data_IF_990154591101
#
_entry.id   IF_990154591101
#
_cell.length_a   1.000
_cell.length_b   1.000
_cell.length_c   1.000
_cell.angle_alpha   90.00
_cell.angle_beta   90.00
_cell.angle_gamma   90.00
#
_symmetry.space_group_name_H-M   'P 1'
#
loop_
_entity.id
_entity.type
_entity.pdbx_description
1 polymer ?
#
# COMPACT_ATOMS: atom_id res chain seq x y z
N UNK A 1 -11.38 17.36 -20.81
CA UNK A 1 -11.40 15.83 -21.38
C UNK A 1 -12.09 14.84 -20.43
N UNK A 2 -13.48 14.36 -21.35
CA UNK A 2 -14.23 13.33 -20.27
C UNK A 2 -13.04 12.35 -20.09
N UNK A 3 -13.31 11.57 -18.87
CA UNK A 3 -12.87 10.38 -18.67
C UNK A 3 -13.76 9.32 -18.50
N UNK A 4 -13.68 8.61 -19.13
CA UNK A 4 -14.56 6.96 -18.93
C UNK A 4 -14.21 6.35 -17.83
N UNK A 5 -15.66 5.98 -17.08
CA UNK A 5 -15.59 6.06 -15.60
C UNK A 5 -16.03 4.04 -15.69
N UNK A 6 -15.52 2.99 -15.36
CA UNK A 6 -16.31 1.71 -15.20
C UNK A 6 -17.76 1.65 -14.58
N UNK A 7 -18.54 0.82 -14.65
CA UNK A 7 -20.13 1.21 -13.72
C UNK A 7 -19.69 1.28 -12.52
N UNK A 8 -20.76 2.19 -11.49
CA UNK A 8 -20.42 2.46 -10.31
C UNK A 8 -19.77 3.15 -9.69
N UNK A 9 -18.43 3.31 -10.85
CA UNK A 9 -17.32 4.11 -9.90
C UNK A 9 -17.78 6.01 -10.47
N UNK A 10 -17.46 6.77 -9.05
CA UNK A 10 -17.13 8.34 -9.39
C UNK A 10 -15.74 8.86 -9.02
N UNK A 11 -15.80 9.87 -9.71
CA UNK A 11 -14.39 10.65 -9.21
C UNK A 11 -14.92 12.01 -9.03
N UNK A 12 -15.21 12.56 -7.48
CA UNK A 12 -15.45 13.62 -6.47
C UNK A 12 -14.75 14.96 -6.72
N UNK A 13 -13.45 14.49 -7.61
CA UNK A 13 -12.22 15.23 -7.38
C UNK A 13 -12.06 16.08 -8.82
N UNK A 14 -11.47 17.27 -8.87
CA UNK A 14 -11.54 17.78 -10.16
C UNK A 14 -10.29 16.88 -10.87
N UNK A 15 -10.77 16.99 -12.10
CA UNK A 15 -9.89 15.89 -13.26
C UNK A 15 -9.14 17.36 -13.99
N UNK A 16 -7.78 17.41 -13.44
CA UNK A 16 -6.20 18.55 -13.64
C UNK A 16 -5.61 18.14 -15.56
N UNK A 17 -5.01 19.03 -15.99
CA UNK A 17 -4.40 18.41 -17.06
C UNK A 17 -3.45 17.32 -16.59
N UNK A 18 -3.09 15.92 -17.48
CA UNK A 18 -1.85 15.13 -17.04
C UNK A 18 -2.95 14.04 -16.46
N UNK A 19 -4.35 14.01 -15.76
CA UNK A 19 -4.27 13.07 -15.17
C UNK A 19 -5.07 12.00 -15.93
N UNK A 20 -5.68 12.33 -17.00
CA UNK A 20 -6.10 11.11 -18.18
C UNK A 20 -5.03 10.14 -18.82
N UNK A 21 -3.94 10.23 -18.43
CA UNK A 21 -2.52 9.59 -18.69
C UNK A 21 -2.55 8.16 -17.85
N UNK A 22 -2.97 8.68 -16.23
CA UNK A 22 -3.24 7.63 -15.30
C UNK A 22 -4.65 6.96 -15.09
N UNK A 23 -5.30 7.72 -14.79
CA UNK A 23 -7.02 7.80 -14.89
C UNK A 23 -7.62 7.27 -16.03
N UNK A 24 -6.56 6.67 -16.56
CA UNK A 24 -7.43 5.37 -17.82
C UNK A 24 -8.28 4.70 -17.77
N UNK A 25 -9.29 4.33 -18.61
CA UNK A 25 -10.66 3.33 -18.61
C UNK A 25 -9.62 2.03 -18.02
N UNK A 26 -8.77 1.23 -18.70
CA UNK A 26 -8.35 0.02 -18.30
C UNK A 26 -7.87 0.01 -16.72
N UNK A 27 -6.93 1.62 -16.10
CA UNK A 27 -6.40 1.40 -15.19
C UNK A 27 -7.97 1.72 -14.30
N UNK A 28 -8.94 2.51 -14.36
CA UNK A 28 -10.31 2.23 -13.34
C UNK A 28 -10.86 0.88 -13.75
N UNK A 29 -10.83 0.30 -14.80
CA UNK A 29 -11.52 -1.16 -14.62
C UNK A 29 -10.78 -1.76 -13.32
N UNK A 30 -9.23 -1.68 -13.47
CA UNK A 30 -8.25 -2.50 -12.61
C UNK A 30 -8.55 -2.10 -10.88
N UNK A 31 -8.68 -0.76 -10.62
CA UNK A 31 -9.16 -0.77 -9.47
C UNK A 31 -10.43 -0.56 -8.96
N UNK A 32 -11.41 -0.59 -10.18
CA UNK A 32 -12.47 -1.01 -9.89
C UNK A 32 -12.70 -2.73 -9.44
N UNK A 33 -11.94 -3.58 -9.88
CA UNK A 33 -11.79 -5.02 -9.86
C UNK A 33 -11.18 -5.52 -8.22
N UNK A 34 -10.38 -4.48 -8.31
CA UNK A 34 -9.53 -4.98 -6.67
C UNK A 34 -10.94 -4.48 -5.84
N UNK A 35 -11.17 -3.35 -5.54
CA UNK A 35 -12.50 -2.98 -4.72
C UNK A 35 -13.25 -3.46 -4.40
N UNK A 36 -14.22 -4.01 -5.43
CA UNK A 36 -14.94 -5.11 -5.30
C UNK A 36 -14.63 -6.56 -4.73
N UNK A 37 -13.62 -6.96 -5.20
CA UNK A 37 -12.71 -8.31 -4.61
C UNK A 37 -12.32 -8.55 -3.19
N UNK A 38 -11.68 -7.17 -2.49
CA UNK A 38 -10.98 -6.51 -1.21
C UNK A 38 -11.59 -6.21 -0.19
N UNK A 39 -12.65 -4.87 -0.65
CA UNK A 39 -12.85 -4.00 0.12
C UNK A 39 -13.49 -4.76 1.24
N UNK A 40 -14.62 -5.49 1.32
CA UNK A 40 -15.43 -6.18 2.14
C UNK A 40 -14.23 -7.06 2.96
N UNK A 41 -13.52 -7.69 2.85
CA UNK A 41 -12.49 -8.00 4.29
C UNK A 41 -11.37 -6.96 4.55
N UNK A 42 -11.49 -5.84 4.09
CA UNK A 42 -10.49 -4.68 4.36
C UNK A 42 -11.47 -4.37 5.62
N UNK A 43 -12.63 -4.16 5.13
CA UNK A 43 -13.74 -3.60 6.58
C UNK A 43 -13.52 -4.59 7.99
N UNK A 44 -13.89 -5.70 7.86
CA UNK A 44 -14.02 -6.79 8.61
C UNK A 44 -12.77 -6.84 9.54
N UNK A 45 -11.31 -6.58 8.61
CA UNK A 45 -9.84 -6.26 9.58
C UNK A 45 -10.25 -5.15 10.26
N UNK A 46 -10.64 -4.53 9.91
CA UNK A 46 -10.48 -2.57 10.39
C UNK A 46 -11.39 -3.12 11.66
N UNK A 47 -12.95 -3.82 11.78
CA UNK A 47 -13.51 -3.79 12.63
C UNK A 47 -12.93 -4.94 13.86
N UNK A 48 -12.51 -5.64 13.24
CA UNK A 48 -11.72 -6.93 14.12
C UNK A 48 -10.28 -6.17 14.70
N UNK A 49 -9.71 -4.93 14.34
CA UNK A 49 -8.52 -3.97 15.03
C UNK A 49 -9.57 -3.54 15.76
N UNK A 50 -10.91 -2.84 16.24
CA UNK A 50 -11.46 -2.09 17.43
C UNK A 50 -11.69 -3.42 18.17
N UNK A 51 -12.39 -4.56 17.63
CA UNK A 51 -12.30 -5.61 18.77
C UNK A 51 -11.24 -5.75 19.52
N UNK A 52 -10.03 -6.06 18.92
CA UNK A 52 -8.40 -6.39 19.51
C UNK A 52 -8.57 -5.41 20.36
N UNK A 53 -8.43 -3.85 20.05
CA UNK A 53 -7.99 -2.60 21.19
C UNK A 53 -9.10 -3.08 22.97
N UNK A 54 -10.04 -3.11 22.35
CA UNK A 54 -10.81 -3.46 23.60
C UNK A 54 -10.37 -4.88 24.27
N UNK A 55 -10.26 -5.69 23.86
CA UNK A 55 -9.39 -6.64 25.05
C UNK A 55 -8.64 -6.30 25.43
N UNK A 56 -7.17 -5.20 24.55
CA UNK A 56 -6.21 -5.06 25.18
C UNK A 56 -5.96 -3.90 26.55
N UNK A 57 -7.32 -2.87 26.13
CA UNK A 57 -7.60 -1.68 26.90
C UNK A 57 -8.06 -2.48 28.65
N UNK A 58 -8.82 -3.83 28.22
CA UNK A 58 -9.45 -4.87 29.23
C UNK A 58 -8.25 -5.28 29.95
N UNK A 59 -6.72 -5.35 29.96
CA UNK A 59 -5.55 -5.63 29.86
C UNK A 59 -5.12 -7.08 29.54
N UNK A 60 -6.23 -7.33 28.86
CA UNK A 60 -4.80 -8.07 27.72
C UNK A 60 -3.51 -8.08 27.17
N UNK A 61 -2.88 -8.45 27.43
CA UNK A 61 -1.21 -8.13 26.78
C UNK A 61 -0.55 -9.18 25.74
N UNK A 62 -0.50 -8.41 24.79
CA UNK A 62 -0.12 -9.30 23.61
C UNK A 62 0.84 -10.18 24.09
N UNK A 63 0.91 -11.57 22.96
CA UNK A 63 1.79 -12.03 23.65
C UNK A 63 1.75 -13.58 21.77
N UNK A 64 2.87 -14.04 22.19
CA UNK A 64 2.83 -15.09 21.35
C UNK A 64 1.09 -16.21 20.98
N UNK A 65 0.79 -16.24 19.45
CA UNK A 65 -0.53 -17.05 19.33
C UNK A 65 0.03 -18.49 19.72
N UNK A 66 -0.86 -19.40 20.84
CA UNK A 66 -0.37 -20.68 20.63
C UNK A 66 -0.82 -21.50 19.41
N UNK A 67 -1.48 -21.32 18.46
CA UNK A 67 -1.95 -21.91 17.42
C UNK A 67 -1.52 -22.37 16.34
N UNK A 68 -0.32 -21.11 16.51
CA UNK A 68 0.43 -20.79 15.43
C UNK A 68 1.54 -21.06 15.37
N UNK A 69 2.37 -21.38 16.30
CA UNK A 69 3.36 -22.64 16.95
C UNK A 69 4.31 -23.43 16.39
N UNK A 70 3.31 -24.11 15.35
CA UNK A 70 3.58 -25.14 14.32
C UNK A 70 4.14 -24.41 13.39
N UNK A 71 3.86 -23.21 12.91
CA UNK A 71 4.15 -22.18 11.56
C UNK A 71 6.12 -21.88 12.27
N UNK A 72 5.70 -21.19 13.36
CA UNK A 72 7.37 -21.00 14.04
C UNK A 72 8.50 -22.21 14.04
N UNK A 73 7.82 -22.68 14.19
CA UNK A 73 8.97 -24.02 14.60
C UNK A 73 8.77 -24.70 13.50
N UNK A 74 8.50 -24.73 11.85
CA UNK A 74 8.44 -25.25 10.95
C UNK A 74 9.24 -25.31 10.15
N UNK A 75 10.27 -25.54 9.69
CA UNK A 75 11.14 -25.36 8.19
C UNK A 75 10.88 -25.09 7.01
N UNK A 76 10.44 -23.80 7.12
CA UNK A 76 10.37 -23.17 5.96
C UNK A 76 10.93 -22.18 5.29
N UNK A 77 10.84 -21.50 3.77
CA UNK A 77 11.23 -20.07 3.83
C UNK A 77 10.40 -19.87 2.85
N UNK A 78 10.56 -18.36 2.93
CA UNK A 78 10.31 -17.38 2.09
C UNK A 78 10.54 -17.59 0.46
N UNK A 79 9.49 -17.60 -0.53
CA UNK A 79 10.19 -17.82 -1.86
C UNK A 79 11.42 -17.21 -2.75
N UNK A 80 12.09 -17.45 -3.62
CA UNK A 80 13.18 -16.91 -4.15
C UNK A 80 13.05 -15.43 -4.06
N UNK A 81 14.10 -14.46 -3.74
CA UNK A 81 14.13 -12.43 -3.72
C UNK A 81 14.48 -12.75 -4.78
N UNK A 82 13.83 -11.71 -5.69
CA UNK A 82 14.64 -11.32 -6.94
C UNK A 82 15.52 -10.72 -6.92
N UNK A 83 16.88 -11.04 -8.05
CA UNK A 83 18.08 -10.57 -8.24
C UNK A 83 18.37 -9.10 -7.31
N UNK A 84 16.97 -7.74 -8.14
CA UNK A 84 17.09 -6.55 -7.74
C UNK A 84 17.10 -6.67 -6.13
N UNK A 85 16.39 -7.27 -5.44
CA UNK A 85 16.76 -7.24 -4.11
C UNK A 85 17.69 -7.57 -3.20
N UNK A 86 18.44 -8.38 -3.77
CA UNK A 86 19.34 -8.92 -2.99
C UNK A 86 20.65 -7.99 -2.31
N UNK A 87 20.72 -6.83 -2.28
CA UNK A 87 21.18 -5.78 -2.16
C UNK A 87 20.30 -4.08 -1.55
N UNK A 88 20.65 -4.20 -0.78
CA UNK A 88 19.51 -3.44 0.05
C UNK A 88 19.97 -2.58 1.38
N UNK A 89 20.86 -2.58 1.20
CA UNK A 89 22.07 -1.84 2.25
C UNK A 89 21.62 -0.75 2.97
N UNK A 90 21.62 0.48 2.29
CA UNK A 90 21.00 1.47 2.42
C UNK A 90 20.06 2.13 1.31
N UNK A 91 18.72 2.31 1.82
CA UNK A 91 17.17 2.46 1.56
C UNK A 91 17.08 4.02 1.66
N UNK A 92 16.67 5.06 0.37
CA UNK A 92 16.26 6.37 1.19
C UNK A 92 14.77 6.39 0.83
N UNK A 93 14.37 7.00 1.64
CA UNK A 93 12.66 6.79 1.63
C UNK A 93 12.66 8.89 1.24
N UNK A 94 11.33 9.13 0.99
CA UNK A 94 11.04 10.27 0.64
C UNK A 94 9.53 10.44 -0.01
N UNK A 95 9.18 11.61 -0.86
CA UNK A 95 7.87 12.12 -1.03
C UNK A 95 7.79 11.78 -2.30
N UNK A 96 6.44 11.50 -3.38
CA UNK A 96 6.47 11.19 -4.57
C UNK A 96 6.72 12.31 -5.82
N UNK A 97 7.29 13.46 -4.88
CA UNK A 97 7.93 14.87 -5.76
C UNK A 97 8.64 14.40 -6.93
N UNK A 98 8.38 15.36 -7.99
CA UNK A 98 9.17 14.43 -9.03
C UNK A 98 10.68 15.13 -9.03
N UNK A 99 11.14 16.11 -8.28
CA UNK A 99 12.60 16.92 -7.86
C UNK A 99 13.35 15.48 -6.92
N UNK A 100 12.38 15.14 -5.76
CA UNK A 100 12.76 14.41 -5.13
C UNK A 100 13.08 13.29 -5.11
N UNK A 101 12.09 12.51 -6.23
CA UNK A 101 11.98 11.23 -7.15
C UNK A 101 13.61 11.17 -8.00
N UNK A 102 14.19 12.36 -8.21
CA UNK A 102 15.23 12.51 -9.08
C UNK A 102 16.40 12.08 -7.97
N UNK A 103 16.46 13.17 -6.99
CA UNK A 103 17.19 13.23 -6.03
C UNK A 103 17.49 11.88 -5.43
N UNK A 104 16.59 11.17 -5.01
CA UNK A 104 16.44 9.69 -4.33
C UNK A 104 17.23 8.81 -4.99
N UNK A 105 16.79 8.92 -6.64
CA UNK A 105 17.49 7.80 -7.44
C UNK A 105 19.10 8.12 -7.40
N UNK A 106 19.38 9.22 -7.72
CA UNK A 106 20.81 9.58 -8.12
C UNK A 106 21.70 9.69 -6.13
N UNK A 107 20.95 9.15 -5.60
CA UNK A 107 21.71 9.06 -4.22
C UNK A 107 22.93 8.41 -3.76
N UNK A 108 22.84 7.37 -4.63
CA UNK A 108 23.87 6.42 -4.36
C UNK A 108 23.02 4.93 -3.58
N UNK A 109 21.95 5.49 -2.90
CA UNK A 109 21.50 4.37 -2.16
C UNK A 109 20.94 2.97 -2.93
N UNK A 110 20.92 1.73 -2.82
CA UNK A 110 20.33 0.92 -3.17
C UNK A 110 19.35 0.69 -3.73
N UNK A 111 18.28 1.24 -2.58
CA UNK A 111 16.68 1.02 -3.01
C UNK A 111 16.13 2.57 -2.90
N UNK A 112 14.90 3.33 -3.28
CA UNK A 112 13.94 4.41 -3.04
C UNK A 112 12.78 4.04 -2.84
N UNK A 113 12.38 4.25 -1.68
CA UNK A 113 10.83 4.35 -1.25
C UNK A 113 9.93 5.14 -1.54
N UNK A 114 9.55 5.30 -2.65
CA UNK A 114 8.61 6.04 -3.25
C UNK A 114 7.44 6.27 -2.65
N UNK A 115 6.99 7.32 -1.14
CA UNK A 115 6.11 7.20 -0.70
C UNK A 115 4.73 8.18 -0.57
N UNK A 116 3.87 7.81 -0.74
CA UNK A 116 2.48 8.28 -0.82
C UNK A 116 1.85 7.93 0.49
N UNK A 117 2.57 7.03 1.59
CA UNK A 117 1.69 7.40 2.93
C UNK A 117 2.39 8.60 3.97
N UNK A 118 3.09 8.26 5.05
CA UNK A 118 3.52 9.14 6.23
C UNK A 118 4.28 10.57 5.90
N UNK A 119 4.79 10.30 5.06
CA UNK A 119 5.98 11.47 4.27
C UNK A 119 5.49 12.39 3.19
N UNK A 120 3.61 12.22 2.66
CA UNK A 120 2.89 12.72 1.81
C UNK A 120 1.75 12.85 2.14
N UNK A 121 1.48 14.56 1.85
CA UNK A 121 -0.01 14.79 2.07
C UNK A 121 -0.69 14.08 0.83
N UNK A 122 -2.08 13.87 0.96
CA UNK A 122 -2.72 12.77 0.10
C UNK A 122 -3.47 13.97 -0.61
N UNK A 123 -3.05 14.96 -1.27
CA UNK A 123 -3.54 16.10 -2.02
C UNK A 123 -3.92 14.87 -3.09
N UNK A 124 -5.37 15.22 -3.78
CA UNK A 124 -6.01 14.88 -5.18
C UNK A 124 -4.78 15.31 -6.52
N UNK A 125 -4.44 16.68 -6.21
CA UNK A 125 -3.53 16.97 -7.31
C UNK A 125 -1.84 16.55 -6.94
#
# INVERSE_FOLDING_TARGET
MSISLPQGMQINAPILPGFETILTLPALQLVAKLHRAFEPRRQQLLAARVERTKRLDAGERPDFLAETKYIRDGDWKVAPVPKALHCRRVEITGPVDAKMVINAFNSGADSYMTDFEDSNSPLWA
#
